data_IF_678348733344
#
_entry.id   IF_678348733344
#
_cell.length_a   1.000
_cell.length_b   1.000
_cell.length_c   1.000
_cell.angle_alpha   90.00
_cell.angle_beta   90.00
_cell.angle_gamma   90.00
#
_symmetry.space_group_name_H-M   'P 1'
#
loop_
_entity.id
_entity.type
_entity.pdbx_description
1 polymer ?
#
# COMPACT_ATOMS: atom_id res chain seq x y z
N UNK A 1 6.45 -11.19 -0.59
CA UNK A 1 5.17 -11.08 0.43
C UNK A 1 4.83 -12.36 0.54
N UNK A 2 4.75 -13.55 0.21
CA UNK A 2 4.11 -14.37 0.78
C UNK A 2 5.11 -15.36 1.56
N UNK A 3 6.54 -15.01 1.54
CA UNK A 3 7.45 -15.59 2.28
C UNK A 3 7.55 -15.21 3.55
N UNK A 4 6.96 -13.93 3.99
CA UNK A 4 6.75 -12.99 5.56
C UNK A 4 5.56 -13.69 5.86
N UNK A 5 4.59 -14.30 5.42
CA UNK A 5 3.76 -14.52 5.57
C UNK A 5 3.65 -15.43 6.59
N UNK A 6 2.90 -15.84 7.84
CA UNK A 6 2.31 -16.52 8.55
C UNK A 6 1.94 -17.63 7.99
N UNK A 7 2.41 -19.62 8.24
CA UNK A 7 1.82 -20.18 7.99
C UNK A 7 0.43 -20.18 8.01
N UNK A 8 -0.17 -19.95 9.06
CA UNK A 8 -1.86 -19.89 9.69
C UNK A 8 -2.97 -19.04 8.53
N UNK A 9 -2.37 -17.82 7.87
CA UNK A 9 -2.79 -17.08 7.25
C UNK A 9 -2.60 -17.61 6.15
N UNK A 10 -1.28 -18.23 5.46
CA UNK A 10 -0.98 -19.21 4.26
C UNK A 10 -2.47 -20.01 4.01
N UNK A 11 -2.64 -20.85 5.11
CA UNK A 11 -3.83 -22.18 5.05
C UNK A 11 -5.27 -21.04 5.29
N UNK A 12 -5.28 -20.08 5.78
CA UNK A 12 -6.69 -19.20 5.26
C UNK A 12 -6.57 -19.16 4.13
N UNK A 13 -6.09 -18.41 3.25
CA UNK A 13 -6.08 -18.34 2.17
C UNK A 13 -6.68 -19.02 1.25
N UNK A 14 -5.50 -20.33 1.71
CA UNK A 14 -5.90 -22.01 0.78
C UNK A 14 -7.74 -22.10 0.74
N UNK A 15 -8.16 -22.21 2.08
CA UNK A 15 -9.22 -22.38 2.59
C UNK A 15 -10.37 -21.62 1.67
N UNK A 16 -10.02 -20.50 1.72
CA UNK A 16 -11.02 -19.36 1.01
C UNK A 16 -11.09 -19.88 -0.37
N UNK A 17 -9.78 -19.87 -1.09
CA UNK A 17 -9.59 -20.63 -2.60
C UNK A 17 -10.73 -21.71 -2.87
N UNK A 18 -10.63 -22.66 -1.61
CA UNK A 18 -10.93 -23.66 -2.31
C UNK A 18 -12.69 -23.96 -1.68
N UNK A 19 -12.95 -22.75 -0.78
CA UNK A 19 -14.67 -22.49 -0.35
C UNK A 19 -15.21 -21.47 -1.62
N UNK A 20 -14.46 -20.75 -2.16
CA UNK A 20 -15.08 -20.14 -3.67
C UNK A 20 -15.01 -21.34 -4.82
N UNK A 21 -13.80 -22.14 -5.02
CA UNK A 21 -14.56 -23.00 -6.13
C UNK A 21 -15.39 -23.74 -6.05
N UNK A 22 -15.71 -24.78 -4.51
CA UNK A 22 -17.22 -25.15 -4.11
C UNK A 22 -18.21 -24.43 -4.47
N UNK A 23 -18.30 -23.01 -4.41
CA UNK A 23 -19.23 -21.83 -4.09
C UNK A 23 -19.94 -21.74 -5.35
N UNK A 24 -18.98 -21.05 -6.33
CA UNK A 24 -19.11 -20.63 -7.38
C UNK A 24 -19.34 -21.57 -8.73
N UNK A 25 -18.44 -22.44 -8.23
CA UNK A 25 -18.45 -23.71 -9.86
C UNK A 25 -19.16 -25.35 -9.25
N UNK A 26 -19.00 -25.73 -7.81
CA UNK A 26 -19.63 -26.60 -7.36
C UNK A 26 -18.52 -27.55 -7.54
N UNK A 27 -17.33 -26.99 -7.55
CA UNK A 27 -16.18 -28.07 -7.73
C UNK A 27 -14.91 -28.24 -6.05
N UNK A 28 -14.85 -29.51 -5.65
CA UNK A 28 -13.92 -29.68 -5.03
C UNK A 28 -12.91 -29.25 -5.17
N UNK A 29 -11.65 -28.61 -5.23
CA UNK A 29 -10.13 -29.10 -5.40
C UNK A 29 -9.66 -29.07 -4.11
N UNK A 30 -8.24 -30.00 -4.32
CA UNK A 30 -7.77 -30.33 -3.40
C UNK A 30 -6.74 -29.49 -2.82
N UNK A 31 -5.99 -29.13 -1.67
CA UNK A 31 -5.02 -28.16 -0.83
C UNK A 31 -4.03 -27.80 -2.04
N UNK A 32 -3.53 -28.85 -2.49
CA UNK A 32 -2.54 -28.44 -3.56
C UNK A 32 -2.91 -27.74 -4.72
N UNK A 33 -3.97 -27.46 -5.07
CA UNK A 33 -4.57 -27.33 -6.61
C UNK A 33 -4.80 -25.92 -6.03
N UNK A 34 -5.34 -25.88 -4.90
CA UNK A 34 -5.73 -24.23 -4.27
C UNK A 34 -4.32 -23.18 -4.29
N UNK A 35 -3.49 -24.77 -3.65
CA UNK A 35 -2.48 -23.71 -3.41
C UNK A 35 -1.58 -23.29 -4.63
N UNK A 36 -1.48 -23.73 -5.79
CA UNK A 36 -1.29 -23.09 -7.37
C UNK A 36 -1.95 -22.36 -7.67
N UNK A 37 -3.21 -21.76 -7.43
CA UNK A 37 -4.11 -21.30 -7.52
C UNK A 37 -3.22 -19.73 -7.14
N UNK A 38 -3.06 -20.04 -5.75
CA UNK A 38 -2.51 -18.91 -5.05
C UNK A 38 -1.09 -18.20 -5.59
N UNK A 39 -0.53 -19.37 -5.54
CA UNK A 39 0.85 -19.18 -6.45
C UNK A 39 0.91 -18.33 -7.56
N UNK A 40 -0.15 -18.67 -8.88
CA UNK A 40 -0.52 -17.92 -10.13
C UNK A 40 -0.86 -16.39 -9.41
N UNK A 41 -2.08 -16.29 -8.44
CA UNK A 41 -2.61 -15.06 -8.46
C UNK A 41 -1.02 -14.20 -7.53
N UNK A 42 -0.21 -14.79 -7.19
CA UNK A 42 0.97 -14.30 -6.53
C UNK A 42 1.77 -13.65 -7.59
N UNK A 43 1.74 -14.88 -8.47
CA UNK A 43 3.37 -14.09 -9.29
C UNK A 43 2.16 -12.58 -11.02
N UNK A 44 1.31 -13.06 -11.01
CA UNK A 44 -0.08 -12.04 -11.49
C UNK A 44 -0.34 -11.13 -10.94
N UNK A 45 -0.53 -11.03 -9.68
CA UNK A 45 -1.95 -9.77 -9.25
C UNK A 45 -0.85 -9.27 -8.28
N UNK A 46 0.05 -9.72 -7.53
CA UNK A 46 0.39 -9.24 -6.34
C UNK A 46 2.01 -7.94 -6.83
N UNK A 47 2.71 -8.10 -7.62
CA UNK A 47 3.12 -7.30 -8.26
C UNK A 47 2.56 -5.64 -8.40
N UNK A 48 1.24 -5.92 -9.32
CA UNK A 48 0.13 -4.72 -9.36
C UNK A 48 -0.23 -3.62 -8.21
N UNK A 49 -0.42 -5.01 -7.30
CA UNK A 49 -1.28 -4.34 -6.49
C UNK A 49 -0.49 -4.07 -5.27
N UNK A 50 1.13 -4.39 -5.04
CA UNK A 50 1.60 -3.67 -4.21
C UNK A 50 1.84 -2.71 -4.65
N UNK A 51 2.15 -1.91 -5.90
CA UNK A 51 2.93 -1.47 -6.60
C UNK A 51 1.90 0.04 -6.82
N UNK A 52 0.82 -0.61 -7.17
CA UNK A 52 -0.66 0.66 -6.71
C UNK A 52 -0.61 1.14 -5.05
N UNK A 53 -0.27 0.44 -4.16
CA UNK A 53 -0.68 0.45 -2.87
C UNK A 53 0.86 1.75 -2.18
N UNK A 54 2.33 1.16 -3.04
CA UNK A 54 3.18 2.20 -2.69
C UNK A 54 2.65 3.44 -3.50
N UNK A 55 2.48 3.76 -4.22
CA UNK A 55 2.10 4.57 -5.36
C UNK A 55 0.89 5.55 -4.56
N UNK A 56 -0.10 5.41 -3.53
CA UNK A 56 -1.54 5.67 -2.99
C UNK A 56 -0.60 6.00 -1.48
N UNK A 57 0.84 5.32 -0.75
CA UNK A 57 1.22 6.02 0.28
C UNK A 57 2.36 7.13 0.32
N UNK A 58 2.97 7.12 -1.07
CA UNK A 58 4.10 8.15 -1.96
C UNK A 58 2.81 9.17 -1.37
N UNK A 59 1.88 9.25 -2.44
CA UNK A 59 1.06 10.59 -2.72
C UNK A 59 0.35 11.27 -1.03
N UNK A 60 -0.03 10.15 -0.49
CA UNK A 60 -0.67 10.71 1.38
C UNK A 60 0.69 11.19 1.60
N UNK A 61 1.76 11.07 1.58
CA UNK A 61 3.52 11.46 1.80
C UNK A 61 3.47 12.92 1.58
N UNK A 62 3.79 13.01 0.17
CA UNK A 62 3.66 14.23 -0.42
C UNK A 62 2.87 15.42 -0.11
N UNK A 63 1.36 14.55 -0.08
CA UNK A 63 0.53 15.61 0.36
C UNK A 63 0.44 16.64 1.81
N UNK A 64 1.61 15.56 2.60
CA UNK A 64 1.29 16.09 3.76
C UNK A 64 3.31 16.67 4.16
N UNK A 65 4.17 16.56 3.15
CA UNK A 65 5.42 17.47 3.02
C UNK A 65 4.74 18.46 3.09
N UNK A 66 3.53 18.17 1.53
CA UNK A 66 3.86 19.86 0.98
C UNK A 66 2.93 21.15 2.06
N UNK A 67 2.30 20.50 2.78
CA UNK A 67 1.08 20.78 4.07
C UNK A 67 2.46 21.76 5.20
N UNK A 68 3.56 20.45 5.73
CA UNK A 68 4.03 21.19 6.37
C UNK A 68 5.18 22.32 5.60
N UNK A 69 5.42 21.90 4.53
CA UNK A 69 6.50 23.53 3.76
C UNK A 69 5.52 24.48 4.27
N UNK A 70 4.41 24.30 3.72
CA UNK A 70 3.40 25.86 3.97
C UNK A 70 3.40 26.11 5.26
N UNK A 71 3.05 25.83 6.49
CA UNK A 71 3.01 25.65 7.58
C UNK A 71 4.83 26.49 7.65
N UNK A 72 5.42 25.80 7.75
CA UNK A 72 6.67 26.50 7.97
C UNK A 72 7.12 27.82 7.45
N UNK A 73 6.46 28.15 6.13
CA UNK A 73 6.69 29.20 5.45
C UNK A 73 5.78 30.16 5.88
N UNK A 74 5.01 30.56 6.49
CA UNK A 74 4.27 30.87 7.22
C UNK A 74 4.86 31.60 8.34
N UNK A 75 6.17 31.07 8.99
CA UNK A 75 6.90 31.12 10.04
C UNK A 75 8.05 32.38 9.35
N UNK A 76 8.15 32.31 8.08
CA UNK A 76 9.18 33.62 7.94
C UNK A 76 9.34 34.72 8.66
N UNK A 77 10.17 35.09 8.97
CA UNK A 77 10.15 36.49 9.63
C UNK A 77 10.22 37.72 8.44
N UNK A 78 9.79 38.95 8.68
CA UNK A 78 10.18 40.17 7.65
C UNK A 78 11.66 40.35 7.92
N UNK A 79 12.21 40.39 6.66
CA UNK A 79 13.65 40.63 6.78
C UNK A 79 13.72 42.35 6.54
N UNK A 80 13.60 42.81 7.75
CA UNK A 80 13.74 43.94 8.02
C UNK A 80 15.73 44.69 7.73
N UNK A 81 15.79 45.58 7.01
CA UNK A 81 16.46 46.65 7.56
C UNK A 81 16.35 47.66 6.49
N UNK A 82 15.11 48.37 6.18
CA UNK A 82 15.24 49.40 6.23
C UNK A 82 15.75 50.74 6.79
N UNK A 83 16.74 51.10 6.50
CA UNK A 83 17.69 51.95 7.10
C UNK A 83 16.73 53.13 7.69
N UNK A 84 16.94 53.39 9.01
CA UNK A 84 15.93 54.67 9.69
C UNK A 84 16.56 55.96 9.44
N UNK A 85 16.56 56.49 8.39
CA UNK A 85 16.72 57.61 7.95
C UNK A 85 16.28 58.48 9.15
N UNK A 86 17.50 58.99 9.67
CA UNK A 86 17.99 60.27 10.56
C UNK A 86 17.81 61.32 9.48
N UNK A 87 16.41 62.02 9.50
CA UNK A 87 16.69 63.94 9.27
C UNK A 87 16.02 64.61 10.44
#
# INVERSE_FOLDING_TARGET
MLSNMPKEQIQLIVSEIQSFYLKERQENISEVEAQKVLEFMKDTIAPFLYNAILYDVFRIIENQCDHFEKEILKLEQPKSKQKVKFN
#
